data_IF_615241013099
#
_entry.id   IF_615241013099
#
_cell.length_a   1.000
_cell.length_b   1.000
_cell.length_c   1.000
_cell.angle_alpha   90.00
_cell.angle_beta   90.00
_cell.angle_gamma   90.00
#
_symmetry.space_group_name_H-M   'P 1'
#
loop_
_entity.id
_entity.type
_entity.pdbx_description
1 polymer ?
#
# COMPACT_ATOMS: atom_id res chain seq x y z
N UNK A 1 39.02 -25.50 50.30
CA UNK A 1 39.43 -25.33 49.07
C UNK A 1 37.78 -24.05 48.37
N UNK A 2 37.72 -23.14 48.43
CA UNK A 2 36.47 -22.84 47.58
C UNK A 2 37.15 -22.11 46.77
N UNK A 3 36.58 -22.42 45.38
CA UNK A 3 36.96 -21.87 43.98
C UNK A 3 35.58 -20.85 43.84
N UNK A 4 35.47 -19.87 44.03
CA UNK A 4 34.64 -19.33 43.26
C UNK A 4 34.67 -18.40 41.97
N UNK A 5 33.95 -19.70 40.89
CA UNK A 5 33.84 -18.91 39.55
C UNK A 5 33.05 -18.19 39.32
N UNK A 6 33.18 -16.93 39.36
CA UNK A 6 32.51 -15.74 38.63
C UNK A 6 32.34 -15.93 37.09
N UNK A 7 31.16 -16.54 36.68
CA UNK A 7 30.67 -16.30 35.27
C UNK A 7 29.77 -15.05 35.32
N UNK A 8 30.99 -14.56 34.11
CA UNK A 8 30.46 -13.18 33.80
C UNK A 8 29.90 -13.14 32.74
N UNK A 9 28.04 -13.09 32.90
CA UNK A 9 27.44 -13.26 31.98
C UNK A 9 27.33 -12.03 30.55
N UNK A 10 27.55 -12.54 29.38
CA UNK A 10 28.25 -11.94 28.22
C UNK A 10 26.87 -11.39 28.18
N UNK A 11 26.24 -9.73 28.41
CA UNK A 11 25.11 -9.29 27.43
C UNK A 11 24.61 -9.72 26.26
N UNK A 12 24.43 -10.68 25.93
CA UNK A 12 23.15 -11.14 24.25
C UNK A 12 22.97 -9.77 24.05
N UNK A 13 23.68 -8.90 22.81
CA UNK A 13 22.84 -7.10 22.26
C UNK A 13 21.48 -8.17 21.50
N UNK A 14 20.09 -7.88 21.33
CA UNK A 14 19.58 -8.46 20.60
C UNK A 14 20.04 -8.62 19.40
N UNK A 15 19.99 -9.41 18.79
CA UNK A 15 20.26 -9.48 16.82
C UNK A 15 18.84 -8.97 15.65
N UNK A 16 18.65 -7.71 15.43
CA UNK A 16 16.90 -7.40 14.84
C UNK A 16 17.14 -8.27 13.57
N UNK A 17 16.16 -9.12 13.16
CA UNK A 17 16.40 -9.64 12.31
C UNK A 17 16.45 -8.94 10.94
N UNK A 18 16.84 -8.43 10.37
CA UNK A 18 17.00 -7.49 8.76
C UNK A 18 16.00 -8.82 7.45
N UNK A 19 14.84 -8.22 7.32
CA UNK A 19 14.41 -8.79 5.82
C UNK A 19 15.06 -8.93 4.94
N UNK A 20 15.43 -10.48 3.98
CA UNK A 20 15.70 -10.59 2.96
C UNK A 20 15.55 -9.86 1.85
N UNK A 21 16.05 -10.12 0.71
CA UNK A 21 15.74 -9.28 -0.62
C UNK A 21 14.68 -9.60 -0.85
N UNK A 22 14.47 -11.09 -0.90
CA UNK A 22 12.92 -11.74 -1.58
C UNK A 22 11.61 -11.04 -0.36
N UNK A 23 12.09 -10.78 0.62
CA UNK A 23 10.76 -10.86 1.20
C UNK A 23 10.37 -8.79 1.24
N UNK A 24 12.00 -7.78 0.80
CA UNK A 24 11.37 -6.75 0.94
C UNK A 24 11.37 -6.12 -0.43
N UNK A 25 11.38 -7.23 -0.97
CA UNK A 25 10.98 -6.88 -2.90
C UNK A 25 9.69 -6.81 -3.13
N UNK A 26 9.04 -8.30 -2.36
CA UNK A 26 7.80 -8.68 -2.56
C UNK A 26 6.64 -7.73 -1.81
N UNK A 27 6.75 -7.53 -0.21
CA UNK A 27 6.38 -6.22 0.27
C UNK A 27 6.72 -5.06 -0.65
N UNK A 28 7.46 -4.65 -1.14
CA UNK A 28 7.76 -3.29 -2.36
C UNK A 28 6.92 -3.69 -3.48
N UNK A 29 6.60 -4.76 -4.10
CA UNK A 29 5.68 -5.04 -4.85
C UNK A 29 4.01 -5.19 -4.81
N UNK A 30 4.00 -5.24 -3.58
CA UNK A 30 2.56 -5.84 -2.75
C UNK A 30 1.98 -4.01 -2.53
N UNK A 31 2.72 -3.95 -1.72
CA UNK A 31 2.88 -1.83 -1.61
C UNK A 31 2.31 -1.14 -2.75
N UNK A 32 3.76 -1.26 -3.77
CA UNK A 32 2.77 -0.57 -5.15
C UNK A 32 2.08 -1.20 -5.87
N UNK A 33 1.54 -1.96 -5.80
CA UNK A 33 0.36 -2.95 -6.45
C UNK A 33 -1.25 -1.83 -5.93
N UNK A 34 -0.83 -2.70 -3.95
CA UNK A 34 -2.24 -1.36 -3.45
C UNK A 34 -2.65 -0.47 -3.59
N UNK A 35 -1.11 0.36 -3.78
CA UNK A 35 -1.25 1.82 -3.89
C UNK A 35 -2.12 2.58 -5.08
N UNK A 36 -1.67 1.67 -6.05
CA UNK A 36 -2.00 1.69 -7.22
C UNK A 36 -3.77 1.39 -7.40
N UNK A 37 -4.07 0.05 -6.71
CA UNK A 37 -5.18 -0.48 -6.91
C UNK A 37 -6.20 0.92 -6.07
N UNK A 38 -5.55 1.27 -4.93
CA UNK A 38 -6.57 2.19 -4.54
C UNK A 38 -6.85 3.45 -5.34
N UNK A 39 -5.50 4.10 -5.78
CA UNK A 39 -5.74 5.44 -6.51
C UNK A 39 -6.94 5.26 -8.14
N UNK A 40 -6.99 3.73 -8.46
CA UNK A 40 -7.84 3.18 -9.63
C UNK A 40 -9.31 3.36 -8.90
N UNK A 41 -9.39 2.43 -7.65
CA UNK A 41 -10.75 2.47 -6.82
C UNK A 41 -11.37 3.85 -6.33
N UNK A 42 -10.37 4.82 -6.20
CA UNK A 42 -10.86 6.14 -5.66
C UNK A 42 -11.50 6.59 -7.04
N UNK A 43 -11.00 7.39 -8.28
CA UNK A 43 -11.36 7.12 -9.67
C UNK A 43 -12.27 6.58 -10.00
N UNK A 44 -12.74 5.32 -10.08
CA UNK A 44 -13.75 4.38 -10.00
C UNK A 44 -14.63 5.02 -10.03
N UNK A 45 -15.24 4.98 -8.07
CA UNK A 45 -15.80 4.51 -7.41
C UNK A 45 -16.24 6.07 -6.50
N UNK A 46 -15.08 6.87 -6.36
CA UNK A 46 -15.70 8.42 -5.35
C UNK A 46 -15.36 9.63 -6.56
N UNK A 47 -14.62 9.92 -7.38
CA UNK A 47 -14.63 10.93 -8.03
C UNK A 47 -15.66 10.87 -8.98
N UNK A 48 -17.33 10.88 -8.31
CA UNK A 48 -18.49 10.90 -9.25
C UNK A 48 -18.91 12.75 -8.97
N UNK A 49 -17.82 13.64 -8.58
CA UNK A 49 -18.43 14.99 -8.64
C UNK A 49 -18.72 15.49 -6.89
N UNK A 50 -18.89 14.26 -6.14
CA UNK A 50 -19.27 14.85 -4.52
C UNK A 50 -17.86 14.80 -3.17
N UNK A 51 -17.31 14.36 -3.99
CA UNK A 51 -15.71 13.89 -3.52
C UNK A 51 -14.86 14.34 -4.67
N UNK A 52 -14.47 14.60 -4.98
CA UNK A 52 -13.20 14.92 -6.28
C UNK A 52 -11.69 15.94 -5.22
N UNK A 53 -10.74 15.06 -5.44
CA UNK A 53 -9.34 15.98 -5.11
C UNK A 53 -9.02 17.01 -6.29
N UNK A 54 -9.65 16.68 -7.33
CA UNK A 54 -9.44 17.74 -7.86
C UNK A 54 -10.92 19.21 -7.85
N UNK A 55 -11.68 18.88 -7.00
CA UNK A 55 -12.68 20.30 -6.86
C UNK A 55 -13.73 20.02 -7.57
N UNK A 56 -14.34 21.16 -8.09
CA UNK A 56 -15.40 20.93 -9.01
C UNK A 56 -15.31 20.49 -10.48
N UNK A 57 -14.12 20.33 -10.70
CA UNK A 57 -13.50 20.18 -12.36
C UNK A 57 -13.68 18.32 -12.67
N UNK A 58 -14.33 18.30 -13.73
CA UNK A 58 -15.46 16.87 -13.84
C UNK A 58 -14.72 16.22 -14.93
N UNK A 59 -13.50 16.40 -15.58
CA UNK A 59 -12.77 16.17 -16.97
C UNK A 59 -13.12 14.70 -16.72
N UNK A 60 -12.24 14.23 -15.36
CA UNK A 60 -11.85 12.89 -15.28
C UNK A 60 -12.98 11.72 -15.17
N UNK A 61 -14.08 12.41 -14.71
CA UNK A 61 -15.46 11.81 -13.96
C UNK A 61 -15.79 11.65 -15.48
N UNK A 62 -16.01 12.64 -16.20
CA UNK A 62 -17.15 12.67 -17.80
C UNK A 62 -15.94 11.58 -18.27
N UNK A 63 -14.44 11.60 -18.44
CA UNK A 63 -13.97 10.60 -19.40
C UNK A 63 -13.99 9.44 -18.93
N UNK A 64 -14.47 8.69 -17.31
CA UNK A 64 -14.40 7.49 -17.12
C UNK A 64 -16.02 7.39 -17.44
N UNK A 65 -16.51 8.27 -16.98
CA UNK A 65 -18.21 7.75 -17.48
C UNK A 65 -18.57 7.77 -18.55
N UNK A 66 -17.91 7.87 -19.34
CA UNK A 66 -17.96 7.95 -21.18
C UNK A 66 -16.92 6.28 -21.85
N UNK A 67 -15.68 6.00 -20.81
CA UNK A 67 -15.19 4.69 -20.80
C UNK A 67 -15.86 3.86 -20.35
N UNK A 68 -17.40 4.17 -19.52
CA UNK A 68 -17.93 3.01 -19.09
C UNK A 68 -18.89 2.48 -19.80
N UNK A 69 -19.75 3.44 -20.76
CA UNK A 69 -20.42 3.55 -21.76
C UNK A 69 -19.72 2.81 -23.23
N UNK A 70 -18.48 3.14 -23.31
CA UNK A 70 -18.13 2.41 -24.63
C UNK A 70 -17.87 0.85 -23.82
N UNK A 71 -17.67 0.68 -22.98
CA UNK A 71 -17.93 -0.70 -22.52
C UNK A 71 -19.28 -1.53 -22.48
N UNK A 72 -20.26 -0.59 -22.70
CA UNK A 72 -21.66 -1.01 -22.29
C UNK A 72 -21.96 -1.71 -21.39
N UNK A 73 -21.71 -0.43 -19.96
CA UNK A 73 -22.22 -0.73 -18.74
C UNK A 73 -23.25 0.36 -18.41
N UNK A 74 -24.33 0.28 -18.26
CA UNK A 74 -25.58 1.18 -18.08
C UNK A 74 -25.03 2.48 -17.02
N UNK A 75 -25.89 3.35 -17.66
CA UNK A 75 -25.67 4.61 -16.69
C UNK A 75 -26.98 4.35 -15.90
N UNK A 76 -27.85 4.46 -14.42
CA UNK A 76 -28.63 5.05 -14.30
C UNK A 76 -29.52 6.86 -14.66
#
# INVERSE_FOLDING_TARGET
MSSTSGQSALRRTPALSVPDIATTSAALWLTITTVLALIAFYFIGFDQGAVSVFGSDTHVHEFLHDARHLLGFPCH
#
